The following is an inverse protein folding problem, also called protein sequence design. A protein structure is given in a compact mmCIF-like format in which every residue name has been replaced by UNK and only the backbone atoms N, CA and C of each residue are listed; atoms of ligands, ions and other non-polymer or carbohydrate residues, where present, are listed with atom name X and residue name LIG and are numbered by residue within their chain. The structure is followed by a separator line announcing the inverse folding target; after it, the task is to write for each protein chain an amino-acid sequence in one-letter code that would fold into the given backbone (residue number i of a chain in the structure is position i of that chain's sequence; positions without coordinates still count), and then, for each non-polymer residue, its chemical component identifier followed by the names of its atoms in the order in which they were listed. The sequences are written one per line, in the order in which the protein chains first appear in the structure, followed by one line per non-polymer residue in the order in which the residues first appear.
data_IF_350213901984
#
_entry.id   IF_350213901984
#
_cell.length_a   1.000
_cell.length_b   1.000
_cell.length_c   1.000
_cell.angle_alpha   90.00
_cell.angle_beta   90.00
_cell.angle_gamma   90.00
#
_symmetry.space_group_name_H-M   'P 1'
#
loop_
_entity.id
_entity.type
_entity.pdbx_description
1 polymer ?
#
# COMPACT_ATOMS: atom_id res chain seq x y z
N UNK A 1 -2.06 -21.70 11.04
CA UNK A 1 -1.60 -20.69 11.84
C UNK A 1 -1.47 -19.65 10.37
N UNK A 2 -1.00 -18.05 11.07
CA UNK A 2 -0.79 -17.33 10.25
C UNK A 2 1.29 -17.60 9.95
N UNK A 3 1.94 -18.31 10.56
CA UNK A 3 3.01 -18.45 10.58
C UNK A 3 3.35 -19.38 9.70
N UNK A 4 2.21 -20.62 9.34
CA UNK A 4 2.43 -21.33 8.53
C UNK A 4 2.25 -20.79 6.89
N UNK A 5 1.88 -19.67 6.46
CA UNK A 5 1.71 -18.81 5.68
C UNK A 5 3.19 -19.32 4.86
N UNK A 6 4.01 -18.08 5.99
CA UNK A 6 5.40 -17.46 5.79
C UNK A 6 6.55 -17.88 5.01
N UNK A 7 5.96 -19.80 5.22
CA UNK A 7 6.90 -20.75 4.83
C UNK A 7 6.69 -20.96 3.21
N UNK A 8 6.02 -20.93 2.85
CA UNK A 8 5.46 -20.85 1.10
C UNK A 8 5.71 -19.57 0.74
N UNK A 9 6.24 -18.48 0.85
CA UNK A 9 6.79 -17.42 0.23
C UNK A 9 7.37 -17.21 -0.35
N UNK A 10 8.66 -17.43 -0.46
CA UNK A 10 9.77 -17.66 -1.08
C UNK A 10 9.58 -19.11 -2.33
N UNK A 11 9.00 -20.25 -1.62
CA UNK A 11 9.08 -21.55 -2.73
C UNK A 11 7.25 -20.78 -3.43
N UNK A 12 6.87 -20.58 -3.41
CA UNK A 12 5.74 -19.77 -4.10
C UNK A 12 6.49 -18.97 -5.43
N UNK A 13 7.19 -18.21 -5.07
CA UNK A 13 7.68 -16.78 -5.58
C UNK A 13 8.82 -17.16 -7.13
N UNK A 14 9.75 -18.56 -6.29
CA UNK A 14 10.12 -19.13 -7.07
C UNK A 14 9.52 -20.05 -8.42
N UNK A 15 8.82 -20.45 -8.01
CA UNK A 15 7.17 -21.25 -8.89
C UNK A 15 6.89 -20.29 -10.16
N UNK A 16 6.71 -19.26 -9.30
CA UNK A 16 5.99 -18.30 -9.74
C UNK A 16 7.15 -17.78 -11.14
N UNK A 17 8.21 -17.78 -10.98
CA UNK A 17 9.69 -17.17 -11.43
C UNK A 17 10.02 -18.00 -12.40
N UNK A 18 10.05 -19.39 -12.38
CA UNK A 18 10.58 -20.57 -13.04
C UNK A 18 10.67 -20.22 -14.82
N UNK A 19 10.06 -19.71 -15.39
CA UNK A 19 9.77 -18.57 -16.52
C UNK A 19 10.65 -17.68 -16.81
N UNK A 20 11.36 -17.25 -15.85
CA UNK A 20 12.12 -15.76 -16.04
C UNK A 20 10.99 -14.80 -17.37
N UNK A 21 9.91 -14.12 -17.28
CA UNK A 21 9.15 -13.56 -17.30
C UNK A 21 8.91 -12.27 -16.06
N UNK A 22 8.93 -11.05 -16.81
CA UNK A 22 8.69 -10.02 -16.07
C UNK A 22 7.71 -9.83 -15.15
N UNK A 23 7.13 -10.13 -14.11
CA UNK A 23 5.32 -10.09 -13.69
C UNK A 23 5.31 -8.97 -12.32
N UNK A 24 4.45 -8.22 -12.28
CA UNK A 24 4.05 -7.24 -11.70
C UNK A 24 3.19 -7.63 -10.35
N UNK A 25 3.18 -7.62 -9.54
CA UNK A 25 2.40 -8.18 -7.56
C UNK A 25 2.19 -7.04 -7.38
N UNK A 26 0.71 -6.90 -6.86
CA UNK A 26 0.12 -6.32 -5.39
C UNK A 26 0.69 -6.82 -4.19
N UNK A 27 1.33 -6.17 -3.36
CA UNK A 27 0.91 -6.38 -1.70
C UNK A 27 0.66 -5.58 -0.90
N UNK A 28 0.34 -6.29 -0.04
CA UNK A 28 0.17 -5.20 1.64
C UNK A 28 1.21 -5.92 2.81
N UNK A 29 2.04 -6.44 2.26
CA UNK A 29 2.74 -7.17 3.36
C UNK A 29 4.38 -6.00 3.30
N UNK A 30 3.99 -5.86 4.83
CA UNK A 30 5.77 -5.27 5.51
C UNK A 30 6.58 -6.53 4.62
N UNK A 31 7.94 -5.70 4.32
CA UNK A 31 9.06 -6.42 4.35
C UNK A 31 9.46 -7.11 5.06
N UNK A 32 9.32 -7.96 5.67
CA UNK A 32 9.22 -8.89 6.52
C UNK A 32 9.88 -9.97 6.27
N UNK A 33 9.93 -10.64 7.86
CA UNK A 33 10.34 -11.54 8.54
C UNK A 33 9.98 -12.30 9.29
N UNK A 34 8.94 -14.05 9.28
CA UNK A 34 8.44 -14.63 9.71
C UNK A 34 8.61 -15.61 9.99
N UNK A 35 9.36 -16.47 11.34
CA UNK A 35 9.76 -17.69 11.73
C UNK A 35 11.07 -17.59 10.73
N UNK A 36 12.06 -16.92 10.82
CA UNK A 36 13.28 -17.68 9.72
C UNK A 36 12.67 -17.05 8.04
N UNK A 37 11.32 -17.01 7.82
CA UNK A 37 11.11 -16.86 6.71
C UNK A 37 10.76 -15.45 5.94
N UNK A 38 11.67 -14.92 4.91
CA UNK A 38 11.39 -14.17 4.60
C UNK A 38 10.75 -13.58 3.29
N UNK A 39 9.53 -12.81 3.24
CA UNK A 39 8.73 -12.11 2.49
C UNK A 39 8.90 -12.05 0.96
N UNK A 40 10.24 -11.94 0.92
CA UNK A 40 10.85 -12.04 -0.35
C UNK A 40 12.48 -11.85 -0.38
N UNK A 41 13.27 -11.87 -1.56
CA UNK A 41 14.64 -11.98 -1.44
C UNK A 41 14.88 -11.18 -3.07
N UNK A 42 16.56 -10.79 -3.43
CA UNK A 42 16.85 -10.49 -4.26
C UNK A 42 17.11 -11.79 -5.74
N UNK A 43 16.31 -12.87 -5.12
CA UNK A 43 16.60 -13.96 -6.56
C UNK A 43 15.27 -14.07 -6.83
N UNK A 44 14.50 -13.44 -6.09
CA UNK A 44 12.62 -13.50 -6.62
C UNK A 44 12.35 -12.36 -7.14
N UNK A 45 12.79 -10.65 -6.30
CA UNK A 45 12.52 -9.79 -7.00
C UNK A 45 13.80 -8.39 -7.39
N UNK A 46 12.81 -8.37 -8.29
CA UNK A 46 14.18 -7.31 -8.93
C UNK A 46 14.33 -5.90 -8.48
N UNK A 47 12.78 -5.58 -7.97
CA UNK A 47 12.88 -4.51 -7.27
C UNK A 47 11.19 -4.06 -6.89
N UNK A 48 10.94 -2.95 -6.20
CA UNK A 48 9.79 -2.92 -5.53
C UNK A 48 9.39 -1.37 -5.63
N UNK A 49 8.12 -1.08 -6.00
CA UNK A 49 7.17 0.32 -5.75
C UNK A 49 6.59 0.71 -4.72
N UNK A 50 7.37 1.27 -3.75
CA UNK A 50 6.41 1.49 -2.34
C UNK A 50 5.78 2.51 -2.63
N UNK A 51 4.39 3.01 -2.08
CA UNK A 51 3.40 3.55 -2.28
C UNK A 51 3.25 4.05 -0.78
N UNK A 52 3.32 5.01 -0.07
CA UNK A 52 3.14 5.32 1.01
C UNK A 52 2.57 7.11 0.92
N UNK A 53 1.89 6.73 2.03
CA UNK A 53 0.76 8.30 2.10
C UNK A 53 0.80 8.86 3.71
N UNK A 54 0.65 10.26 3.60
CA UNK A 54 0.77 11.04 5.29
C UNK A 54 -0.59 9.84 6.02
N UNK A 55 0.52 9.47 6.69
CA UNK A 55 -0.35 8.93 8.24
C UNK A 55 -1.37 9.49 9.03
N UNK A 56 -1.74 10.89 8.73
CA UNK A 56 -2.63 11.50 9.08
C UNK A 56 -3.79 11.40 8.52
N UNK A 57 -3.91 10.78 6.97
CA UNK A 57 -4.35 10.82 5.98
C UNK A 57 -5.02 9.31 6.07
N UNK A 58 -3.75 8.59 6.45
CA UNK A 58 -3.86 7.15 6.39
C UNK A 58 -5.51 6.36 7.81
N UNK A 59 -4.78 7.75 8.86
CA UNK A 59 -6.00 7.09 9.44
C UNK A 59 -7.58 7.24 9.20
N UNK A 60 -7.79 8.38 8.39
CA UNK A 60 -8.90 8.84 8.58
C UNK A 60 -9.26 7.69 7.30
N UNK A 61 -8.73 7.02 6.67
CA UNK A 61 -9.17 6.30 5.15
C UNK A 61 -9.22 5.11 6.01
N UNK A 62 -8.39 4.40 6.57
CA UNK A 62 -8.80 3.15 7.78
C UNK A 62 -9.75 3.11 8.83
N UNK A 63 -10.06 4.41 9.19
CA UNK A 63 -11.51 4.89 9.87
C UNK A 63 -13.10 4.02 8.67
N UNK A 64 -12.90 5.02 7.64
CA UNK A 64 -13.63 4.69 6.80
C UNK A 64 -14.07 3.39 6.11
N UNK A 65 -12.82 2.88 5.90
CA UNK A 65 -12.74 1.46 5.28
C UNK A 65 -13.14 0.43 6.21
N UNK A 66 -12.51 0.03 7.63
CA UNK A 66 -13.45 -0.35 8.71
C UNK A 66 -14.77 -0.26 9.27
N UNK A 67 -15.04 1.08 9.11
CA UNK A 67 -16.47 1.67 9.69
C UNK A 67 -15.81 1.40 11.30
N UNK A 68 -14.87 2.29 11.87
CA UNK A 68 -13.99 2.15 13.16
C UNK A 68 -13.98 4.04 12.99
N UNK A 69 -14.05 4.18 14.20
CA UNK A 69 -13.04 5.34 15.28
C UNK A 69 -12.32 5.73 14.52
N UNK A 70 -11.40 7.25 14.73
CA UNK A 70 -10.34 7.23 14.52
C UNK A 70 -9.13 7.02 15.40
N UNK A 71 -9.39 6.63 16.63
CA UNK A 71 -8.66 6.22 17.96
C UNK A 71 -8.47 4.79 17.44
N UNK A 72 -9.50 4.00 17.10
CA UNK A 72 -9.26 2.65 16.74
C UNK A 72 -8.19 2.85 15.51
N UNK A 73 -8.42 3.46 14.56
CA UNK A 73 -7.95 3.38 13.44
C UNK A 73 -6.25 3.38 13.48
N UNK A 74 -6.09 4.78 14.64
CA UNK A 74 -4.67 5.23 15.04
C UNK A 74 -4.28 3.91 15.75
N UNK A 75 -4.59 3.28 16.69
CA UNK A 75 -4.61 1.85 17.46
C UNK A 75 -3.56 0.97 16.50
N UNK A 76 -4.76 0.71 15.35
CA UNK A 76 -4.80 -0.31 14.04
C UNK A 76 -3.17 -0.07 13.75
N UNK A 77 -3.10 1.07 13.14
CA UNK A 77 -1.77 1.44 12.88
C UNK A 77 -0.39 1.16 13.73
N UNK A 78 -0.73 1.32 14.90
CA UNK A 78 0.55 1.39 15.97
C UNK A 78 0.93 -0.45 15.87
N UNK A 79 -0.01 -1.26 15.56
CA UNK A 79 0.20 -2.77 16.10
C UNK A 79 1.10 -3.13 15.42
N UNK A 80 2.09 -3.53 16.33
CA UNK A 80 3.57 -3.93 15.76
C UNK A 80 2.65 -5.60 15.23
N UNK A 81 1.83 -6.02 15.54
CA UNK A 81 1.98 -7.69 15.20
C UNK A 81 0.66 -7.66 13.98
N UNK A 82 0.51 -6.51 13.32
CA UNK A 82 -0.81 -6.49 12.85
C UNK A 82 -0.96 -6.96 11.38
N UNK A 83 -2.10 -7.90 11.00
CA UNK A 83 -2.09 -8.74 9.67
C UNK A 83 -3.60 -8.51 9.18
N UNK A 84 -3.61 -8.89 8.10
CA UNK A 84 -5.44 -8.61 7.14
C UNK A 84 -5.46 -10.18 6.81
N UNK A 85 -6.71 -10.89 6.93
CA UNK A 85 -6.92 -12.03 6.59
C UNK A 85 -7.94 -12.30 6.65
N UNK A 86 -8.87 -13.17 5.59
CA UNK A 86 -9.95 -13.77 5.87
C UNK A 86 -9.75 -15.03 6.64
N UNK A 87 -10.37 -15.71 7.51
CA UNK A 87 -10.50 -16.75 8.27
C UNK A 87 -12.18 -17.56 7.53
N UNK A 88 -11.71 -18.73 6.86
CA UNK A 88 -12.95 -19.48 6.23
C UNK A 88 -12.17 -21.00 6.91
N UNK A 89 -13.09 -21.24 7.93
CA UNK A 89 -12.94 -22.70 8.62
C UNK A 89 -11.83 -22.71 9.16
N UNK A 90 -10.49 -23.20 8.91
CA UNK A 90 -9.32 -23.37 9.87
C UNK A 90 -7.93 -22.81 8.90
N UNK A 91 -8.58 -22.32 7.59
CA UNK A 91 -7.69 -21.77 6.71
C UNK A 91 -7.86 -19.91 6.67
N UNK A 92 -6.57 -19.52 6.72
CA UNK A 92 -5.86 -17.85 6.57
C UNK A 92 -5.82 -17.77 4.97
N UNK A 93 -7.34 -17.26 4.53
CA UNK A 93 -6.69 -16.75 3.17
C UNK A 93 -6.44 -15.27 3.05
N UNK A 94 -5.88 -15.03 1.74
CA UNK A 94 -5.00 -13.65 1.60
C UNK A 94 -3.95 -12.86 2.94
N UNK A 95 -3.41 -13.71 3.75
CA UNK A 95 -2.64 -13.70 5.10
C UNK A 95 -1.27 -12.22 4.11
N UNK A 96 -1.87 -11.01 4.93
CA UNK A 96 -1.02 -9.55 4.75
C UNK A 96 -0.34 -9.31 6.31
N UNK A 97 0.70 -9.85 6.08
CA UNK A 97 1.57 -9.41 7.27
C UNK A 97 2.09 -7.50 7.22
N UNK A 98 1.16 -6.95 8.19
CA UNK A 98 0.81 -5.31 7.68
C UNK A 98 2.23 -4.75 9.14
N UNK A 99 2.10 -5.19 10.73
CA UNK A 99 2.78 -4.49 10.95
C UNK A 99 2.33 -3.10 11.84
N UNK A 100 3.09 -2.57 12.68
CA UNK A 100 2.86 -0.98 12.57
C UNK A 100 2.98 -0.37 11.26
N UNK A 101 2.35 1.18 11.08
CA UNK A 101 2.52 2.18 9.96
C UNK A 101 4.23 2.02 10.33
N UNK A 102 4.90 2.49 11.52
CA UNK A 102 6.11 2.75 11.24
C UNK A 102 6.63 1.40 10.58
N UNK A 103 7.25 0.54 11.20
CA UNK A 103 8.09 -1.17 10.66
C UNK A 103 7.35 -0.94 9.26
N UNK A 104 6.09 -0.61 9.17
CA UNK A 104 5.93 -1.44 7.18
C UNK A 104 6.59 -0.35 7.09
N UNK A 105 7.12 0.77 7.32
CA UNK A 105 7.26 2.12 6.26
C UNK A 105 8.93 1.92 6.15
N UNK A 106 9.36 1.93 7.16
CA UNK A 106 11.02 1.31 7.48
C UNK A 106 11.30 0.07 6.76
N UNK A 107 10.44 -0.79 6.92
CA UNK A 107 10.85 -2.23 6.20
C UNK A 107 11.27 -2.16 4.58
N UNK A 108 10.46 -1.55 4.18
CA UNK A 108 10.49 -0.93 2.72
C UNK A 108 11.62 0.25 2.02
N UNK A 109 11.74 0.86 2.81
CA UNK A 109 12.29 2.39 2.74
C UNK A 109 13.82 1.09 2.87
N UNK A 110 14.26 1.33 3.78
CA UNK A 110 15.54 0.60 4.44
C UNK A 110 15.63 -0.86 3.33
N UNK A 111 15.43 -1.16 2.94
CA UNK A 111 15.48 -2.49 2.22
C UNK A 111 16.62 -1.77 1.11
N UNK A 112 18.06 -2.93 1.18
CA UNK A 112 19.37 -3.05 0.95
C UNK A 112 19.42 -4.43 0.03
N UNK A 113 18.31 -5.41 0.04
CA UNK A 113 18.18 -6.53 -0.29
C UNK A 113 18.55 -5.95 -2.38
N UNK A 114 17.20 -5.38 -2.79
CA UNK A 114 16.91 -4.59 -4.02
C UNK A 114 16.59 -3.64 -3.88
N UNK A 115 16.59 -2.84 -5.35
CA UNK A 115 15.80 -1.54 -5.46
C UNK A 115 14.94 -1.05 -5.32
N UNK A 116 14.48 -0.26 -4.09
CA UNK A 116 13.04 0.44 -3.98
C UNK A 116 12.55 1.36 -4.63
N UNK A 117 11.46 1.89 -5.07
CA UNK A 117 11.34 3.28 -5.51
C UNK A 117 10.17 3.99 -4.20
N UNK A 118 10.35 4.49 -3.74
CA UNK A 118 9.58 5.26 -3.04
C UNK A 118 8.92 6.58 -3.21
N UNK A 119 7.04 6.58 -3.40
CA UNK A 119 6.28 7.44 -4.04
C UNK A 119 5.72 8.14 -2.72
N UNK A 120 5.09 9.22 -2.70
CA UNK A 120 4.93 9.43 -1.69
C UNK A 120 2.88 9.50 -2.14
N UNK A 121 1.84 8.98 -2.14
CA UNK A 121 0.61 9.20 -2.28
C UNK A 121 0.28 10.73 -3.04
N UNK A 122 0.76 11.60 -2.41
CA UNK A 122 0.55 12.99 -2.44
C UNK A 122 1.14 13.80 -3.90
N UNK A 123 2.29 12.81 -4.29
CA UNK A 123 2.56 13.45 -5.53
C UNK A 123 1.93 12.90 -6.52
N UNK A 124 1.55 11.36 -6.26
CA UNK A 124 1.21 10.57 -7.26
C UNK A 124 -0.66 11.44 -7.49
N UNK A 125 -1.28 12.12 -6.31
CA UNK A 125 -2.42 13.25 -7.01
C UNK A 125 -1.83 14.51 -7.48
N UNK A 126 -0.50 14.96 -6.74
CA UNK A 126 -0.39 16.31 -7.30
C UNK A 126 0.50 16.72 -8.88
N UNK A 127 0.74 15.55 -8.47
CA UNK A 127 2.52 15.50 -10.35
C UNK A 127 2.04 14.70 -10.96
N UNK A 128 0.98 13.71 -10.74
CA UNK A 128 0.58 12.18 -11.59
C UNK A 128 1.65 12.09 -12.38
N UNK A 129 1.59 12.66 -13.69
CA UNK A 129 2.58 11.98 -14.90
C UNK A 129 3.73 12.34 -14.84
N UNK A 130 4.62 13.31 -13.73
CA UNK A 130 5.98 13.44 -13.50
C UNK A 130 6.38 11.89 -12.69
N UNK A 131 5.15 11.84 -11.75
CA UNK A 131 5.56 10.34 -10.87
C UNK A 131 5.46 9.38 -11.45
N UNK A 132 4.60 9.52 -12.65
CA UNK A 132 4.52 7.70 -13.28
C UNK A 132 5.68 8.02 -14.27
N UNK A 133 6.06 9.05 -14.58
CA UNK A 133 7.54 8.91 -15.64
C UNK A 133 8.65 8.53 -14.73
N UNK A 134 8.65 8.87 -13.70
CA UNK A 134 9.52 7.51 -12.36
C UNK A 134 9.52 6.56 -12.02
N UNK A 135 8.32 5.84 -12.02
CA UNK A 135 7.89 4.89 -12.31
C UNK A 135 8.43 4.21 -13.54
N UNK A 136 8.17 4.57 -14.83
CA UNK A 136 8.73 3.96 -15.91
C UNK A 136 10.27 4.00 -16.01
N UNK A 137 10.86 5.14 -15.65
CA UNK A 137 12.43 5.15 -15.51
C UNK A 137 12.93 3.96 -14.46
N UNK A 138 12.65 4.08 -13.26
CA UNK A 138 12.90 3.22 -12.44
C UNK A 138 12.17 1.50 -13.00
N UNK A 139 11.67 1.25 -13.78
CA UNK A 139 11.38 -0.49 -14.31
C UNK A 139 12.44 -0.19 -15.40
N UNK A 140 12.54 0.61 -16.37
CA UNK A 140 13.81 0.58 -17.00
C UNK A 140 14.80 0.01 -16.88
N UNK A 141 15.23 0.63 -15.46
CA UNK A 141 16.85 0.45 -15.17
C UNK A 141 16.80 -0.64 -14.43
N UNK A 142 16.17 -1.28 -13.95
CA UNK A 142 15.84 -2.16 -12.99
C UNK A 142 15.70 -3.44 -13.77
N UNK A 143 14.96 -3.37 -14.91
CA UNK A 143 15.25 -4.30 -16.30
C UNK A 143 16.07 -4.37 -17.38
N UNK A 144 16.96 -3.35 -17.14
CA UNK A 144 17.68 -2.77 -17.95
C UNK A 144 17.35 -2.49 -19.68
N UNK A 145 15.87 -2.08 -19.07
CA UNK A 145 15.02 -1.75 -20.83
C UNK A 145 15.71 -0.76 -20.83
N UNK A 146 15.48 -0.57 -22.35
CA UNK A 146 15.88 0.73 -23.34
C UNK A 146 14.75 1.36 -24.03
N UNK A 147 13.72 1.34 -23.45
CA UNK A 147 12.42 1.50 -24.39
C UNK A 147 11.91 3.02 -23.82
N UNK A 148 11.70 3.66 -24.79
CA UNK A 148 11.54 5.36 -24.54
C UNK A 148 9.86 5.90 -24.14
N UNK A 149 10.01 6.52 -23.05
CA UNK A 149 8.58 6.54 -22.79
C UNK A 149 7.83 7.41 -23.57
N UNK A 150 6.56 6.48 -23.63
CA UNK A 150 5.38 6.96 -24.65
C UNK A 150 4.53 7.98 -24.06
N UNK A 151 4.49 9.40 -23.80
CA UNK A 151 4.11 10.74 -23.71
C UNK A 151 2.46 10.33 -23.59
N UNK A 152 1.95 9.96 -25.32
CA UNK A 152 0.58 10.33 -25.18
C UNK A 152 0.04 9.08 -24.58
N UNK A 153 1.10 7.72 -24.71
CA UNK A 153 0.34 6.79 -24.24
C UNK A 153 0.24 6.68 -22.24
N UNK A 154 1.00 7.20 -21.88
CA UNK A 154 1.28 7.97 -20.54
C UNK A 154 -0.25 8.79 -20.15
N UNK A 155 -0.10 9.88 -21.25
CA UNK A 155 -1.64 10.94 -20.56
C UNK A 155 -3.25 9.69 -21.21
N UNK A 156 -2.75 8.82 -21.81
CA UNK A 156 -4.26 7.90 -21.83
C UNK A 156 -4.49 7.18 -20.77
N UNK A 157 -3.35 6.38 -20.75
CA UNK A 157 -3.50 5.56 -19.48
C UNK A 157 -3.39 6.32 -17.71
N UNK A 158 -2.94 7.58 -17.53
CA UNK A 158 -3.73 8.08 -16.52
C UNK A 158 -4.97 8.89 -16.61
N UNK A 159 -5.30 9.18 -17.61
CA UNK A 159 -6.95 9.19 -17.70
C UNK A 159 -8.06 8.27 -17.46
N UNK A 160 -7.68 7.05 -17.93
CA UNK A 160 -8.63 6.07 -17.70
C UNK A 160 -8.69 5.28 -16.09
N UNK A 161 -7.37 5.94 -15.45
CA UNK A 161 -7.13 5.89 -13.91
C UNK A 161 -7.86 6.54 -13.24
N UNK A 162 -8.34 8.08 -13.86
CA UNK A 162 -9.03 9.21 -12.85
C UNK A 162 -9.76 8.74 -11.98
N UNK A 163 -9.32 9.57 -10.46
CA UNK A 163 -10.13 9.09 -9.24
C UNK A 163 -12.18 9.25 -9.59
N UNK A 164 -12.74 10.15 -10.14
CA UNK A 164 -13.92 10.03 -10.55
C UNK A 164 -14.11 8.44 -11.81
N UNK A 165 -13.61 8.47 -12.59
CA UNK A 165 -13.73 7.52 -13.37
C UNK A 165 -13.38 6.15 -12.44
N UNK A 166 -13.11 5.54 -11.91
CA UNK A 166 -12.55 4.97 -10.51
C UNK A 166 -13.51 4.77 -9.99
N UNK A 167 -14.14 5.81 -9.27
CA UNK A 167 -15.66 5.79 -8.15
C UNK A 167 -16.77 5.51 -9.07
N UNK A 168 -16.90 5.81 -10.81
CA UNK A 168 -18.04 5.44 -11.25
C UNK A 168 -17.86 3.68 -11.53
N UNK A 169 -16.77 3.20 -11.89
CA UNK A 169 -16.45 2.33 -11.94
C UNK A 169 -16.84 1.27 -11.15
N UNK A 170 -16.48 1.36 -9.96
CA UNK A 170 -16.98 1.07 -8.63
C UNK A 170 -18.14 0.96 -8.04
N UNK A 171 -18.94 1.32 -8.25
CA UNK A 171 -20.22 2.37 -8.25
C UNK A 171 -21.20 0.85 -9.44
N UNK A 172 -20.76 0.89 -10.80
CA UNK A 172 -21.19 -0.10 -11.84
C UNK A 172 -20.82 -1.62 -11.25
N UNK A 173 -19.63 -1.63 -11.42
CA UNK A 173 -19.19 -3.38 -11.36
C UNK A 173 -18.85 -3.76 -9.91
N UNK A 174 -18.57 -3.03 -8.95
CA UNK A 174 -18.37 -3.33 -7.65
C UNK A 174 -16.45 -3.38 -7.96
N UNK A 175 -15.86 -3.00 -6.48
CA UNK A 175 -14.50 -2.98 -6.09
C UNK A 175 -14.31 -4.48 -5.24
N UNK A 176 -13.28 -5.27 -5.80
CA UNK A 176 -12.68 -6.12 -4.46
C UNK A 176 -12.56 -6.20 -3.60
N UNK A 177 -11.85 -4.73 -2.94
CA UNK A 177 -11.04 -4.17 -1.68
C UNK A 177 -12.49 -3.72 -1.42
N UNK A 178 -13.68 -3.61 -1.51
CA UNK A 178 -14.38 -2.94 -0.55
C UNK A 178 -15.02 -3.67 0.32
N UNK A 179 -15.61 -3.31 1.64
CA UNK A 179 -15.94 -4.21 2.78
C UNK A 179 -17.73 -4.01 2.43
N UNK A 180 -17.95 -4.47 3.07
CA UNK A 180 -19.39 -4.81 3.46
C UNK A 180 -19.67 -4.63 4.89
N UNK A 181 -20.54 -3.51 5.13
CA UNK A 181 -21.01 -3.11 6.24
C UNK A 181 -21.81 -4.59 6.51
N UNK A 182 -21.60 -4.83 8.49
CA UNK A 182 -21.74 -6.19 8.99
C UNK A 182 -23.22 -6.03 9.25
N UNK A 183 -23.86 -4.74 9.29
CA UNK A 183 -25.35 -4.67 10.01
C UNK A 183 -26.34 -4.78 8.75
N UNK A 184 -26.10 -3.81 7.58
CA UNK A 184 -27.00 -3.18 6.37
C UNK A 184 -26.80 -4.17 4.81
N UNK A 185 -25.68 -5.27 5.04
CA UNK A 185 -25.16 -5.89 3.26
C UNK A 185 -25.33 -4.67 2.23
N UNK A 186 -24.86 -3.44 3.24
CA UNK A 186 -24.46 -2.06 1.90
C UNK A 186 -23.01 -2.24 1.90
N UNK A 187 -22.49 -1.95 0.27
CA UNK A 187 -20.89 -1.80 -0.27
C UNK A 187 -20.33 -0.75 0.86
N UNK A 188 -19.47 -0.56 1.70
CA UNK A 188 -18.65 0.85 1.68
C UNK A 188 -17.36 1.14 0.64
N UNK A 189 -18.03 2.14 -0.13
CA UNK A 189 -16.88 2.74 -1.75
C UNK A 189 -15.50 2.71 -0.76
N UNK A 190 -14.61 2.26 -1.59
CA UNK A 190 -13.21 2.30 -1.52
C UNK A 190 -12.68 3.33 -2.04
N UNK A 191 -12.99 4.25 -3.16
CA UNK A 191 -12.81 5.53 -3.77
C UNK A 191 -13.83 6.26 -2.84
N UNK A 192 -13.44 6.81 -1.84
CA UNK A 192 -14.42 7.67 -0.93
C UNK A 192 -13.85 8.68 -1.26
N UNK A 193 -13.08 9.52 -0.34
CA UNK A 193 -12.95 11.05 -0.41
C UNK A 193 -11.70 11.78 -1.33
N UNK A 194 -10.61 10.94 -2.09
CA UNK A 194 -9.38 11.02 -2.92
C UNK A 194 -9.23 11.93 -2.46
N UNK A 195 -8.69 13.10 -3.31
CA UNK A 195 -7.74 14.88 -2.94
C UNK A 195 -8.85 15.14 -1.65
N UNK A 196 -10.16 14.95 -1.12
CA UNK A 196 -10.83 15.98 -0.63
C UNK A 196 -10.23 15.48 0.94
N UNK A 197 -9.83 13.78 1.36
CA UNK A 197 -8.96 13.57 2.48
C UNK A 197 -8.27 14.61 3.26
N UNK A 198 -8.86 15.86 3.87
CA UNK A 198 -8.33 16.67 4.44
C UNK A 198 -8.07 16.30 6.26
N UNK A 199 -6.75 15.95 6.60
CA UNK A 199 -6.86 15.49 7.71
C UNK A 199 -7.08 16.74 8.92
N UNK A 200 -7.02 18.25 7.95
CA UNK A 200 -6.67 19.68 9.25
C UNK A 200 -8.38 19.25 9.57
N UNK A 201 -9.06 19.20 8.59
CA UNK A 201 -10.97 19.40 8.85
C UNK A 201 -11.08 18.01 9.43
N UNK A 202 -11.14 16.54 9.44
CA UNK A 202 -11.29 15.45 9.68
C UNK A 202 -10.58 14.52 10.65
N UNK A 203 -9.55 15.33 11.24
CA UNK A 203 -9.16 15.00 12.60
C UNK A 203 -8.99 15.73 13.62
N UNK A 204 -9.67 15.21 15.15
CA UNK A 204 -9.45 15.66 15.89
C UNK A 204 -8.31 16.55 16.73
N UNK A 205 -7.77 17.51 16.43
CA UNK A 205 -6.25 17.94 17.33
C UNK A 205 -5.67 16.92 18.33
N UNK A 206 -6.15 16.48 18.94
CA UNK A 206 -5.51 15.40 19.84
C UNK A 206 -5.05 14.05 19.16
N UNK A 207 -5.96 13.60 17.92
CA UNK A 207 -5.61 12.31 17.51
C UNK A 207 -4.61 12.92 16.50
N UNK A 208 -4.79 14.01 15.70
CA UNK A 208 -3.32 14.26 15.25
C UNK A 208 -2.40 14.50 16.27
N UNK A 209 -2.08 15.43 17.28
CA UNK A 209 -0.98 15.19 18.26
C UNK A 209 -0.34 13.89 18.35
N UNK A 210 -1.64 12.09 18.89
CA UNK A 210 -1.03 11.47 18.89
C UNK A 210 -0.26 10.82 17.67
N UNK A 211 -0.82 11.12 16.69
CA UNK A 211 0.15 10.78 15.32
C UNK A 211 1.14 11.32 14.87
N UNK A 212 1.39 12.53 15.01
CA UNK A 212 2.86 13.01 15.29
C UNK A 212 3.68 12.84 16.21
N UNK A 213 3.42 12.39 17.59
CA UNK A 213 4.21 12.10 18.66
C UNK A 213 4.87 10.92 18.40
N UNK A 214 3.55 9.66 17.91
CA UNK A 214 4.19 8.57 17.27
C UNK A 214 5.19 7.82 16.31
N UNK A 215 4.56 8.99 15.55
CA UNK A 215 5.72 8.61 13.85
C UNK A 215 6.61 9.97 13.41
N UNK A 216 6.90 10.72 14.53
CA UNK A 216 7.86 12.09 14.10
C UNK A 216 8.83 12.17 13.17
N UNK A 217 9.63 11.27 13.46
CA UNK A 217 11.19 10.54 12.64
C UNK A 217 10.76 10.23 11.19
N UNK A 218 10.17 9.31 10.96
CA UNK A 218 9.31 8.55 10.14
C UNK A 218 8.67 9.92 9.12
N UNK A 219 7.65 10.78 9.65
CA UNK A 219 7.34 11.96 9.15
C UNK A 219 8.16 13.22 8.52
N UNK A 220 8.90 13.60 9.26
CA UNK A 220 9.89 14.21 9.36
C UNK A 220 11.02 13.45 7.64
N UNK A 221 11.44 12.62 8.01
CA UNK A 221 12.07 11.72 6.65
C UNK A 221 11.33 11.88 5.15
N UNK A 222 9.94 11.77 5.67
CA UNK A 222 9.47 11.48 4.43
C UNK A 222 8.81 12.89 3.79
N UNK A 223 9.27 14.44 4.68
CA UNK A 223 8.53 15.05 4.41
C UNK A 223 7.13 15.20 4.84
N UNK A 224 6.58 15.09 5.49
CA UNK A 224 4.87 15.12 6.05
C UNK A 224 5.22 16.14 7.22
N UNK A 225 6.29 16.33 8.11
CA UNK A 225 6.71 17.51 9.00
C UNK A 225 7.76 18.08 8.62
N UNK A 226 7.89 19.63 8.91
CA UNK A 226 9.12 20.30 9.28
C UNK A 226 10.05 19.98 10.39
#
# INVERSE_FOLDING_TARGET
KPESTSKYWILEQKRINQYKKLKFFKTHNALCKIDNNSFTNSENTLGAIYIIRDPRKVVSSLAHHYQIDNDQAFKFMQTEKNAIYQKEDNRYLGFNALFSWKFHTLSWIECKKFPVLTIRYEDLENETFLTFKKVFNFINDITKSKKSFDREKAKKTIRSCEFKKMQKLELENGFEEAMIKKDKNERINFFNLGKKNNWKKNLKPEINKKIKNAFSEEMIELGYLK
#
